data_IF_695147645166
#
_entry.id   IF_695147645166
#
_cell.length_a   1.000
_cell.length_b   1.000
_cell.length_c   1.000
_cell.angle_alpha   90.00
_cell.angle_beta   90.00
_cell.angle_gamma   90.00
#
_symmetry.space_group_name_H-M   'P 1'
#
loop_
_entity.id
_entity.type
_entity.pdbx_description
1 polymer ?
#
# COMPACT_ATOMS: atom_id res chain seq x y z
N UNK A 1 5.77 1.41 -30.45
CA UNK A 1 6.65 0.30 -30.16
C UNK A 1 7.51 0.02 -29.09
N UNK A 2 7.85 1.13 -28.24
CA UNK A 2 8.30 0.95 -26.77
C UNK A 2 7.48 -0.11 -25.48
N UNK A 3 6.40 0.50 -26.13
CA UNK A 3 5.42 0.24 -24.91
C UNK A 3 4.85 -1.17 -25.08
N UNK A 4 5.44 -1.36 -26.20
CA UNK A 4 5.34 -3.29 -26.37
C UNK A 4 6.32 -4.24 -26.06
N UNK A 5 7.61 -3.56 -26.15
CA UNK A 5 8.45 -4.02 -25.92
C UNK A 5 8.80 -4.45 -24.35
N UNK A 6 8.34 -2.74 -23.58
CA UNK A 6 7.90 -3.17 -21.99
C UNK A 6 7.15 -4.56 -21.76
N UNK A 7 5.98 -4.35 -21.98
CA UNK A 7 4.97 -5.18 -21.89
C UNK A 7 5.66 -7.13 -21.75
N UNK A 8 6.05 -7.10 -23.10
CA UNK A 8 7.06 -8.25 -23.09
C UNK A 8 8.04 -8.48 -22.21
N UNK A 9 9.02 -7.52 -21.82
CA UNK A 9 9.79 -7.75 -21.09
C UNK A 9 9.68 -8.17 -19.54
N UNK A 10 8.68 -7.66 -18.62
CA UNK A 10 7.50 -7.75 -18.33
C UNK A 10 7.08 -8.87 -17.39
N UNK A 11 6.91 -9.99 -18.59
CA UNK A 11 6.48 -11.26 -18.79
C UNK A 11 7.41 -12.58 -18.85
N UNK A 12 8.40 -12.02 -18.20
CA UNK A 12 9.91 -12.94 -17.74
C UNK A 12 9.38 -13.76 -16.66
N UNK A 13 9.89 -14.95 -17.29
CA UNK A 13 9.53 -15.79 -16.10
C UNK A 13 10.21 -15.67 -14.75
N UNK A 14 11.39 -14.75 -14.58
CA UNK A 14 11.92 -14.22 -13.74
C UNK A 14 11.35 -13.46 -12.87
N UNK A 15 10.10 -12.04 -13.53
CA UNK A 15 9.43 -11.53 -12.85
C UNK A 15 8.04 -12.06 -12.53
N UNK A 16 7.35 -13.45 -13.33
CA UNK A 16 6.70 -13.78 -12.20
C UNK A 16 7.47 -14.21 -11.04
N UNK A 17 8.43 -14.84 -10.79
CA UNK A 17 9.03 -15.53 -9.46
C UNK A 17 9.21 -14.49 -8.73
N UNK A 18 9.69 -13.20 -9.30
CA UNK A 18 9.81 -11.79 -8.56
C UNK A 18 8.34 -11.58 -7.49
N UNK A 19 6.73 -11.72 -8.28
CA UNK A 19 5.79 -11.18 -7.73
C UNK A 19 5.15 -12.12 -7.38
N UNK A 20 5.51 -13.91 -7.43
CA UNK A 20 4.89 -14.34 -6.18
C UNK A 20 5.78 -14.94 -4.72
N UNK A 21 6.91 -14.64 -5.01
CA UNK A 21 8.11 -14.23 -4.33
C UNK A 21 7.61 -13.29 -3.18
N UNK A 22 7.27 -11.83 -3.38
CA UNK A 22 6.81 -10.71 -2.83
C UNK A 22 5.64 -10.93 -2.64
N UNK A 23 4.38 -11.60 -2.93
CA UNK A 23 3.08 -11.67 -2.56
C UNK A 23 3.35 -12.93 -1.41
N UNK A 24 4.09 -13.91 -1.14
CA UNK A 24 4.25 -14.57 -0.29
C UNK A 24 4.96 -13.60 1.03
N UNK A 25 6.12 -12.93 0.82
CA UNK A 25 6.73 -12.03 1.64
C UNK A 25 5.76 -11.53 2.37
N UNK A 26 5.35 -10.61 1.78
CA UNK A 26 4.28 -9.68 2.19
C UNK A 26 3.15 -10.45 2.81
N UNK A 27 2.77 -11.42 2.71
CA UNK A 27 1.48 -12.10 3.23
C UNK A 27 1.75 -12.25 4.44
N UNK A 28 3.05 -12.95 4.43
CA UNK A 28 3.16 -13.39 6.05
C UNK A 28 3.52 -12.64 6.62
N UNK A 29 4.66 -11.42 6.66
CA UNK A 29 4.75 -10.57 7.55
C UNK A 29 3.41 -9.39 7.59
N UNK A 30 2.24 -9.03 6.12
CA UNK A 30 1.22 -8.24 6.76
C UNK A 30 0.05 -9.28 7.32
N UNK A 31 0.49 -10.77 8.05
CA UNK A 31 -0.24 -11.09 8.93
C UNK A 31 -0.13 -10.96 10.23
N UNK A 32 1.42 -10.15 10.30
CA UNK A 32 1.64 -9.76 11.92
C UNK A 32 1.11 -7.79 11.96
N UNK A 33 -0.02 -7.95 13.18
CA UNK A 33 -0.54 -6.97 13.37
C UNK A 33 0.37 -5.46 13.84
N UNK A 34 0.03 -4.84 13.42
CA UNK A 34 0.58 -3.86 13.44
C UNK A 34 2.19 -3.42 11.93
N UNK A 35 2.82 -4.04 11.34
CA UNK A 35 3.00 -3.68 10.60
C UNK A 35 2.20 -3.74 9.48
N UNK A 36 2.18 -2.20 8.81
CA UNK A 36 1.70 -2.02 7.82
C UNK A 36 1.80 -2.25 6.45
N UNK A 37 1.39 -2.12 4.99
CA UNK A 37 2.47 -2.18 4.27
C UNK A 37 3.52 -1.53 3.91
N UNK A 38 3.28 -0.43 4.21
CA UNK A 38 4.51 0.80 4.04
C UNK A 38 6.07 0.18 4.70
N UNK A 39 5.69 0.06 6.00
CA UNK A 39 6.91 -1.02 6.87
C UNK A 39 7.10 -1.78 6.46
N UNK A 40 6.71 -2.69 5.63
CA UNK A 40 7.15 -4.22 4.71
C UNK A 40 8.38 -3.26 3.64
N UNK A 41 7.52 -2.70 2.72
CA UNK A 41 8.08 -2.35 1.72
C UNK A 41 9.40 -1.33 1.86
N UNK A 42 9.10 -0.81 2.92
CA UNK A 42 10.39 0.07 3.27
C UNK A 42 11.62 -1.04 4.07
N UNK A 43 11.43 -1.94 4.23
CA UNK A 43 11.92 -3.11 5.24
C UNK A 43 12.87 -3.52 3.70
N UNK A 44 11.90 -4.43 2.25
CA UNK A 44 12.20 -4.76 1.39
C UNK A 44 13.17 -3.50 0.49
N UNK A 45 12.62 -2.06 0.14
CA UNK A 45 13.66 -1.55 -0.84
C UNK A 45 15.50 -1.89 -1.11
N UNK A 46 15.90 -2.26 -0.18
CA UNK A 46 17.16 -2.39 -0.13
C UNK A 46 17.64 -3.73 -1.56
N UNK A 47 16.66 -4.86 -0.83
CA UNK A 47 16.77 -6.25 -1.35
C UNK A 47 16.61 -5.67 -2.80
N UNK A 48 15.05 -4.88 -3.22
CA UNK A 48 14.87 -4.43 -4.49
C UNK A 48 15.52 -3.92 -5.31
N UNK A 49 16.61 -2.58 -4.49
CA UNK A 49 17.82 -2.27 -5.11
C UNK A 49 18.82 -2.69 -5.71
N UNK A 50 19.26 -4.09 -4.85
CA UNK A 50 20.01 -5.33 -5.24
C UNK A 50 19.47 -6.15 -6.59
N UNK A 51 18.57 -5.68 -6.72
CA UNK A 51 18.34 -6.65 -8.09
C UNK A 51 18.74 -6.33 -9.46
N UNK A 52 19.24 -4.93 -9.56
CA UNK A 52 19.97 -4.33 -10.36
C UNK A 52 18.77 -3.50 -11.61
N UNK A 53 17.67 -4.51 -12.15
CA UNK A 53 16.31 -3.78 -12.90
C UNK A 53 15.46 -3.40 -12.43
N UNK A 54 15.00 -2.39 -12.43
CA UNK A 54 14.05 -1.07 -12.17
C UNK A 54 12.62 -1.69 -12.00
N UNK A 55 11.96 -2.61 -13.29
CA UNK A 55 11.09 -3.24 -13.33
C UNK A 55 10.74 -4.34 -12.55
N UNK A 56 11.88 -4.73 -12.05
CA UNK A 56 11.64 -6.05 -11.94
C UNK A 56 11.32 -5.95 -10.38
N UNK A 57 12.12 -4.86 -9.64
CA UNK A 57 12.29 -4.41 -8.15
C UNK A 57 10.99 -4.21 -7.55
N UNK A 58 10.28 -2.94 -9.07
CA UNK A 58 8.89 -2.60 -8.49
C UNK A 58 7.71 -3.70 -8.57
N UNK A 59 8.00 -4.37 -9.80
CA UNK A 59 7.20 -6.01 -9.75
C UNK A 59 7.40 -6.41 -8.12
N UNK A 60 8.60 -6.61 -7.46
CA UNK A 60 8.62 -7.25 -6.50
C UNK A 60 7.58 -6.63 -5.38
N UNK A 61 8.19 -5.42 -5.63
CA UNK A 61 7.51 -4.54 -4.29
C UNK A 61 5.67 -4.45 -4.67
N UNK A 62 5.75 -4.58 -5.57
CA UNK A 62 4.05 -4.44 -5.81
C UNK A 62 3.67 -5.58 -5.29
N UNK A 63 4.20 -6.83 -5.46
CA UNK A 63 3.80 -8.41 -4.92
C UNK A 63 3.78 -8.00 -3.23
N UNK A 64 4.78 -7.81 -3.07
CA UNK A 64 4.82 -7.42 -1.43
C UNK A 64 3.58 -6.39 -0.87
N UNK A 65 3.35 -5.55 -1.54
CA UNK A 65 1.91 -4.51 -0.95
C UNK A 65 0.76 -5.02 -1.09
N UNK A 66 0.75 -5.86 -2.15
CA UNK A 66 -0.88 -6.51 -2.68
C UNK A 66 -0.94 -8.04 -1.44
N UNK A 67 0.28 -8.79 -0.99
CA UNK A 67 0.46 -9.87 -0.05
C UNK A 67 0.28 -9.14 1.40
N UNK A 68 0.85 -8.20 1.27
CA UNK A 68 0.91 -7.28 2.57
C UNK A 68 -0.86 -7.08 3.39
N UNK A 69 -1.24 -6.17 2.14
CA UNK A 69 -2.80 -5.97 2.38
C UNK A 69 -3.92 -7.41 2.98
N UNK A 70 -3.44 -8.36 1.75
CA UNK A 70 -4.29 -9.56 2.00
C UNK A 70 -4.02 -10.33 3.36
N UNK A 71 -2.66 -10.12 3.92
CA UNK A 71 -2.15 -10.89 5.19
C UNK A 71 -2.75 -9.74 5.92
N UNK A 72 -3.20 -9.06 6.19
CA UNK A 72 -3.41 -7.66 7.05
C UNK A 72 -5.38 -8.13 7.44
N UNK A 73 -5.41 -8.48 5.82
CA UNK A 73 -7.20 -9.28 6.03
C UNK A 73 -7.63 -10.18 6.87
N UNK A 74 -6.62 -11.63 6.63
CA UNK A 74 -6.73 -12.84 7.16
C UNK A 74 -6.36 -12.46 8.77
N UNK A 75 -5.40 -11.23 9.43
CA UNK A 75 -5.08 -11.45 10.67
C UNK A 75 -7.21 -10.62 11.52
N UNK A 76 -7.57 -9.85 10.29
CA UNK A 76 -8.53 -9.24 10.62
C UNK A 76 -9.59 -9.96 10.91
N UNK A 77 -9.76 -10.91 9.88
CA UNK A 77 -10.66 -11.81 10.39
C UNK A 77 -10.24 -13.13 11.49
N UNK A 78 -9.15 -13.23 11.81
CA UNK A 78 -8.85 -14.28 12.32
C UNK A 78 -8.83 -13.67 13.84
N UNK A 79 -8.09 -13.01 14.20
CA UNK A 79 -8.07 -12.18 15.61
C UNK A 79 -8.53 -10.91 15.85
N UNK A 80 -9.25 -10.61 15.14
CA UNK A 80 -9.63 -8.97 15.19
C UNK A 80 -8.58 -7.88 15.65
N UNK A 81 -7.80 -8.23 14.47
CA UNK A 81 -6.37 -6.95 14.69
C UNK A 81 -6.46 -6.41 13.24
N UNK A 82 -6.54 -5.43 12.85
CA UNK A 82 -6.37 -4.76 11.74
C UNK A 82 -4.48 -4.64 11.42
N UNK A 83 -4.40 -5.33 10.33
CA UNK A 83 -2.93 -4.83 10.29
C UNK A 83 -2.96 -3.06 9.58
N UNK A 84 -3.80 -2.70 8.63
CA UNK A 84 -3.89 -1.80 7.56
C UNK A 84 -5.49 -1.25 8.05
N UNK A 85 -5.80 -0.02 7.91
CA UNK A 85 -6.84 0.93 7.88
C UNK A 85 -7.81 0.09 7.01
N UNK A 86 -7.58 -0.41 5.73
CA UNK A 86 -8.89 -1.04 4.53
C UNK A 86 -9.39 -2.10 4.81
N UNK A 87 -8.03 -3.02 6.32
CA UNK A 87 -9.04 -4.41 6.72
C UNK A 87 -10.08 -4.28 7.68
N UNK A 88 -10.08 -2.95 8.33
CA UNK A 88 -10.80 -2.78 9.78
C UNK A 88 -12.64 -3.12 9.37
N UNK A 89 -13.14 -2.69 7.91
CA UNK A 89 -14.12 -3.31 7.73
C UNK A 89 -14.44 -4.75 7.18
N UNK A 90 -13.51 -5.02 6.99
CA UNK A 90 -13.01 -6.46 7.15
C UNK A 90 -13.75 -7.03 8.08
N UNK A 91 -12.85 -6.52 9.17
CA UNK A 91 -13.16 -7.27 10.58
C UNK A 91 -14.61 -7.32 11.18
N UNK A 92 -15.31 -6.17 10.67
CA UNK A 92 -16.68 -5.93 11.11
C UNK A 92 -17.80 -7.77 11.20
N UNK A 93 -17.45 -7.52 10.05
CA UNK A 93 -17.90 -8.95 9.14
C UNK A 93 -17.63 -10.04 9.03
N UNK A 94 -16.15 -10.34 9.29
CA UNK A 94 -15.22 -11.37 9.24
C UNK A 94 -15.01 -11.57 10.49
N UNK A 95 -14.76 -11.50 11.73
CA UNK A 95 -14.46 -11.90 12.82
C UNK A 95 -15.71 -12.82 13.31
N UNK A 96 -17.06 -12.03 13.71
CA UNK A 96 -17.89 -13.22 13.98
C UNK A 96 -18.19 -14.15 13.43
N UNK A 97 -18.10 -13.95 11.98
CA UNK A 97 -18.15 -15.18 11.03
C UNK A 97 -17.34 -16.05 11.42
N UNK A 98 -15.61 -15.83 11.80
CA UNK A 98 -14.34 -16.94 11.83
C UNK A 98 -14.94 -17.13 13.75
N UNK A 99 -15.83 -16.28 14.50
CA UNK A 99 -15.83 -16.79 15.88
C UNK A 99 -17.01 -18.12 15.88
N UNK A 100 -17.98 -18.05 14.61
CA UNK A 100 -18.71 -18.73 14.67
C UNK A 100 -18.56 -20.16 13.90
N UNK A 101 -17.14 -20.34 13.90
CA UNK A 101 -16.63 -21.82 13.21
C UNK A 101 -16.65 -21.59 11.92
N UNK A 102 -16.56 -20.58 11.25
CA UNK A 102 -17.07 -20.66 10.03
C UNK A 102 -15.82 -19.48 9.04
N UNK A 103 -14.65 -19.41 9.98
CA UNK A 103 -13.50 -18.76 9.21
C UNK A 103 -12.83 -18.76 8.03
N UNK A 104 -13.05 -20.19 7.39
CA UNK A 104 -12.30 -20.69 5.95
C UNK A 104 -13.53 -20.05 4.94
N UNK A 105 -15.09 -19.85 5.45
CA UNK A 105 -15.65 -19.29 4.78
C UNK A 105 -15.12 -18.00 4.59
N UNK A 106 -15.04 -17.36 5.72
CA UNK A 106 -14.78 -16.17 5.64
C UNK A 106 -13.46 -15.80 4.54
N UNK A 107 -12.76 -16.30 5.33
CA UNK A 107 -11.21 -16.27 4.22
C UNK A 107 -11.34 -16.31 2.54
N UNK A 108 -12.06 -17.42 2.84
CA UNK A 108 -12.50 -17.75 0.70
C UNK A 108 -13.18 -16.63 0.55
N UNK A 109 -13.92 -16.22 0.97
CA UNK A 109 -15.24 -14.62 0.33
C UNK A 109 -13.99 -13.61 0.44
N UNK A 110 -13.68 -13.58 1.51
CA UNK A 110 -12.07 -12.14 1.07
C UNK A 110 -11.24 -12.46 0.14
N UNK A 111 -10.56 -13.86 -0.12
CA UNK A 111 -9.93 -13.64 -1.26
C UNK A 111 -10.38 -13.75 -2.71
N UNK A 112 -11.95 -14.34 -3.31
CA UNK A 112 -13.08 -13.85 -3.87
C UNK A 112 -13.01 -12.64 -4.05
N UNK A 113 -13.43 -11.79 -2.97
CA UNK A 113 -13.50 -10.52 -3.46
C UNK A 113 -12.27 -9.17 -3.49
N UNK A 114 -11.16 -9.90 -3.17
CA UNK A 114 -10.03 -9.71 -3.31
C UNK A 114 -9.49 -9.77 -4.51
N UNK A 115 -9.45 -10.95 -5.21
CA UNK A 115 -9.31 -11.39 -6.99
C UNK A 115 -10.30 -9.98 -7.75
N UNK A 116 -11.92 -10.72 -7.36
CA UNK A 116 -12.74 -9.31 -8.56
C UNK A 116 -12.40 -8.60 -8.22
N UNK A 117 -11.90 -8.01 -7.22
CA UNK A 117 -11.61 -6.23 -6.71
C UNK A 117 -10.33 -6.19 -7.64
N UNK A 118 -9.70 -6.34 -7.27
CA UNK A 118 -7.89 -6.19 -7.83
C UNK A 118 -7.85 -6.49 -9.18
N UNK A 119 -8.21 -7.65 -10.06
CA UNK A 119 -9.02 -7.38 -12.01
C UNK A 119 -9.44 -6.66 -11.86
N UNK A 120 -10.62 -5.92 -11.57
CA UNK A 120 -11.62 -4.62 -11.74
C UNK A 120 -10.25 -3.87 -11.86
N UNK A 121 -9.65 -3.52 -10.78
CA UNK A 121 -9.14 -2.01 -10.20
C UNK A 121 -7.83 -2.31 -11.32
N UNK A 122 -7.45 -3.33 -11.76
CA UNK A 122 -5.76 -3.34 -13.01
C UNK A 122 -6.61 -3.11 -14.08
N UNK A 123 -7.97 -3.26 -14.56
CA UNK A 123 -8.31 -3.11 -15.64
C UNK A 123 -8.90 -1.59 -15.58
N UNK A 124 -9.06 -0.73 -14.49
CA UNK A 124 -9.29 0.38 -14.75
C UNK A 124 -8.13 1.20 -14.91
N UNK A 125 -7.06 0.54 -14.02
CA UNK A 125 -5.88 1.19 -13.83
C UNK A 125 -5.22 1.11 -15.52
N UNK A 126 -5.51 0.44 -16.10
CA UNK A 126 -4.80 -0.01 -17.61
C UNK A 126 -5.74 1.04 -18.71
N UNK A 127 -6.67 1.37 -18.32
CA UNK A 127 -7.50 2.14 -18.96
C UNK A 127 -7.19 3.96 -18.47
N UNK A 128 -7.41 4.26 -17.40
CA UNK A 128 -7.23 5.21 -17.17
C UNK A 128 -5.82 6.26 -16.77
N UNK A 129 -4.73 4.87 -16.62
CA UNK A 129 -3.52 5.22 -16.73
C UNK A 129 -2.92 6.75 -17.07
N UNK A 130 -3.32 6.45 -18.85
CA UNK A 130 -2.63 7.41 -19.78
C UNK A 130 -2.95 9.16 -19.56
N UNK A 131 -4.51 8.59 -19.20
CA UNK A 131 -5.40 9.94 -18.78
C UNK A 131 -4.77 10.76 -16.87
N UNK A 132 -5.08 9.81 -15.85
CA UNK A 132 -4.54 10.23 -14.60
C UNK A 132 -3.01 10.87 -14.93
N UNK A 133 -2.23 10.01 -16.05
CA UNK A 133 -0.48 10.57 -15.69
C UNK A 133 -0.44 11.58 -16.26
N UNK A 134 -1.32 12.23 -17.30
CA UNK A 134 -1.31 13.53 -17.87
C UNK A 134 -1.64 14.84 -16.51
N UNK A 135 -2.87 14.28 -15.95
CA UNK A 135 -3.37 14.98 -15.13
C UNK A 135 -2.48 15.07 -14.01
N UNK A 136 -1.68 14.09 -13.16
CA UNK A 136 -0.84 14.34 -12.61
C UNK A 136 0.32 14.91 -12.83
N UNK A 137 0.59 14.83 -14.39
CA UNK A 137 1.93 15.86 -14.30
C UNK A 137 1.56 17.50 -14.66
N UNK A 138 0.31 18.03 -14.89
CA UNK A 138 0.10 19.31 -14.80
C UNK A 138 -0.12 19.73 -13.07
N UNK A 139 -0.17 19.01 -12.05
CA UNK A 139 -0.09 19.45 -10.79
C UNK A 139 1.28 20.19 -10.64
N UNK A 140 1.25 21.24 -10.06
CA UNK A 140 2.82 22.44 -9.35
C UNK A 140 2.73 22.13 -8.27
N UNK A 141 3.72 22.49 -7.21
CA UNK A 141 4.01 21.83 -6.30
C UNK A 141 2.92 22.95 -5.36
N UNK A 142 2.25 24.07 -5.66
CA UNK A 142 1.47 24.61 -4.59
C UNK A 142 -0.31 23.89 -4.69
N UNK A 143 -0.77 22.82 -5.84
CA UNK A 143 -1.71 22.00 -5.81
C UNK A 143 -1.26 21.05 -4.61
N UNK A 144 0.02 20.63 -4.99
CA UNK A 144 0.06 19.49 -3.88
C UNK A 144 0.07 19.73 -2.15
N UNK A 145 -0.01 20.80 -2.03
CA UNK A 145 0.15 21.65 -1.11
C UNK A 145 -1.45 21.78 -0.62
N UNK A 146 -2.16 22.37 -1.60
CA UNK A 146 -3.68 22.54 -1.24
C UNK A 146 -3.93 20.76 -0.95
N UNK A 147 -4.05 20.25 -2.19
CA UNK A 147 -4.63 18.90 -1.56
C UNK A 147 -4.14 18.10 -0.37
N UNK A 148 -2.93 18.24 0.11
CA UNK A 148 -2.24 17.90 1.79
C UNK A 148 -3.50 18.71 2.63
N UNK A 149 -3.35 20.04 2.55
CA UNK A 149 -4.00 20.79 3.31
C UNK A 149 -5.93 20.13 3.54
N UNK A 150 -6.17 19.91 2.41
CA UNK A 150 -7.78 19.73 2.30
C UNK A 150 -7.83 18.00 2.83
N UNK A 151 -6.84 16.83 2.93
CA UNK A 151 -6.42 15.80 3.48
C UNK A 151 -6.06 15.87 5.33
N UNK A 152 -5.97 16.61 5.32
CA UNK A 152 -5.51 17.25 6.77
C UNK A 152 -6.88 17.55 7.39
N UNK A 153 -7.99 18.12 6.99
CA UNK A 153 -9.09 19.38 7.25
C UNK A 153 -9.55 18.53 7.24
N UNK A 154 -9.99 17.42 6.29
CA UNK A 154 -10.80 15.83 6.08
C UNK A 154 -10.52 15.14 7.26
N UNK A 155 -9.58 14.80 7.83
CA UNK A 155 -9.03 14.13 8.60
C UNK A 155 -9.44 14.58 10.27
N UNK A 156 -9.57 15.86 10.22
CA UNK A 156 -9.61 16.58 11.51
C UNK A 156 -10.93 16.75 11.27
N UNK A 157 -12.13 16.57 10.51
CA UNK A 157 -13.55 16.29 10.15
C UNK A 157 -14.01 15.40 10.83
N UNK A 158 -13.33 14.52 10.60
CA UNK A 158 -13.97 12.71 10.94
C UNK A 158 -13.23 13.06 12.49
N UNK A 159 -12.81 13.34 12.64
CA UNK A 159 -12.39 13.26 14.51
C UNK A 159 -13.03 13.47 15.14
N UNK A 160 -14.50 13.84 14.84
CA UNK A 160 -15.68 13.82 15.83
C UNK A 160 -15.32 15.42 16.68
N UNK A 161 -16.61 15.93 17.38
CA UNK A 161 -16.96 16.78 17.73
C UNK A 161 -16.30 17.15 19.09
N UNK A 162 -15.58 17.66 19.39
CA UNK A 162 -14.83 18.07 20.73
C UNK A 162 -13.28 17.53 20.48
N UNK A 163 -13.05 16.60 19.53
CA UNK A 163 -11.49 15.87 19.49
C UNK A 163 -10.43 17.12 18.60
N UNK A 164 -10.88 17.80 17.81
CA UNK A 164 -10.28 18.50 16.51
C UNK A 164 -8.97 19.06 16.87
N UNK A 165 -8.82 19.81 18.49
CA UNK A 165 -7.46 20.16 18.94
C UNK A 165 -6.22 18.98 18.77
N UNK A 166 -6.97 17.96 19.46
CA UNK A 166 -6.09 16.35 19.59
C UNK A 166 -5.83 15.64 18.04
N UNK A 167 -6.66 16.10 17.15
CA UNK A 167 -6.30 15.65 15.51
C UNK A 167 -5.50 16.28 15.23
N UNK A 168 -5.35 17.95 15.45
CA UNK A 168 -4.50 19.06 14.62
C UNK A 168 -2.97 18.69 15.36
N UNK A 169 -3.22 18.49 16.49
CA UNK A 169 -1.97 18.38 17.13
C UNK A 169 -1.23 17.01 16.58
N UNK A 170 -1.76 16.23 16.52
CA UNK A 170 -1.09 15.00 15.84
C UNK A 170 -0.33 14.66 14.28
N UNK A 171 -1.69 16.23 13.66
CA UNK A 171 -1.19 16.18 12.68
C UNK A 171 0.25 17.37 12.58
N UNK A 172 0.38 17.93 13.20
CA UNK A 172 1.30 18.56 13.21
C UNK A 172 2.59 17.86 14.16
N UNK A 173 2.59 16.95 14.77
CA UNK A 173 3.13 15.80 15.21
C UNK A 173 4.20 15.22 14.19
N UNK A 174 3.18 14.75 13.34
CA UNK A 174 3.53 13.49 12.11
C UNK A 174 4.15 14.34 11.26
N UNK A 175 3.78 15.69 10.85
CA UNK A 175 4.27 16.84 9.94
C UNK A 175 5.88 16.81 10.70
N UNK A 176 6.07 17.18 11.83
CA UNK A 176 7.21 17.82 12.34
C UNK A 176 8.21 16.06 12.53
N UNK A 177 7.51 15.34 12.37
CA UNK A 177 8.43 13.77 12.29
C UNK A 177 8.91 13.36 11.07
N UNK A 178 7.81 13.49 9.84
CA UNK A 178 8.23 13.58 8.63
C UNK A 178 8.97 14.54 7.82
N UNK A 179 9.28 15.96 8.04
CA UNK A 179 10.24 16.69 7.85
C UNK A 179 11.57 16.58 8.47
N UNK A 180 11.51 15.92 9.62
CA UNK A 180 12.58 15.68 10.63
C UNK A 180 13.61 14.47 9.96
N UNK A 181 12.97 13.23 9.47
CA UNK A 181 12.80 11.97 8.47
C UNK A 181 13.97 12.42 6.91
N UNK A 182 13.00 13.15 6.74
CA UNK A 182 13.52 14.39 5.22
C UNK A 182 14.47 14.77 5.28
N UNK A 183 15.02 15.47 6.36
CA UNK A 183 16.27 16.34 6.71
C UNK A 183 17.66 14.82 7.05
N UNK A 184 16.93 13.97 7.54
CA UNK A 184 17.95 13.12 7.97
C UNK A 184 18.48 11.83 7.09
N UNK A 185 17.60 11.82 5.60
CA UNK A 185 17.75 10.96 5.01
C UNK A 185 18.80 11.62 3.77
N UNK A 186 20.19 11.04 3.22
CA UNK A 186 20.80 11.24 2.59
C UNK A 186 20.78 11.80 1.19
N UNK A 187 21.39 12.99 0.92
CA UNK A 187 20.80 13.95 0.05
C UNK A 187 21.18 12.76 -1.37
N UNK A 188 20.43 12.31 -2.56
CA UNK A 188 21.04 12.03 -3.71
C UNK A 188 22.21 12.53 -4.00
N UNK A 189 22.53 13.87 -4.04
CA UNK A 189 24.07 14.21 -3.82
C UNK A 189 25.09 13.73 -3.24
N UNK A 190 24.83 12.56 -2.12
CA UNK A 190 26.54 12.24 -0.90
C UNK A 190 26.24 10.81 -1.43
N UNK A 191 25.56 9.99 -2.41
CA UNK A 191 25.59 8.84 -2.80
C UNK A 191 26.12 9.03 -4.00
N UNK A 192 26.40 9.80 -4.30
CA UNK A 192 28.16 10.40 -5.46
C UNK A 192 29.35 10.33 -5.59
N UNK A 193 29.48 10.58 -4.42
CA UNK A 193 30.99 10.46 -3.97
C UNK A 193 31.11 9.47 -3.22
#
# INVERSE_FOLDING_TARGET
RRQRQMCIRDSTFFNLIMVVSGCIIGTVIGMLPGLGPMSIIAIMIPIAISIGDPASALILLAGVYYGAIFGGSTSSILINAPGVAGTVATSFDGYPMARSGMAGKALTIAAISSFIGGTFGAILLFCFAPLLSKLALTFHSSEYFALMVLGLSAIAAFAGKGQIAKALMMAILGIMLATCLLYTSPSPRDLRE
#
